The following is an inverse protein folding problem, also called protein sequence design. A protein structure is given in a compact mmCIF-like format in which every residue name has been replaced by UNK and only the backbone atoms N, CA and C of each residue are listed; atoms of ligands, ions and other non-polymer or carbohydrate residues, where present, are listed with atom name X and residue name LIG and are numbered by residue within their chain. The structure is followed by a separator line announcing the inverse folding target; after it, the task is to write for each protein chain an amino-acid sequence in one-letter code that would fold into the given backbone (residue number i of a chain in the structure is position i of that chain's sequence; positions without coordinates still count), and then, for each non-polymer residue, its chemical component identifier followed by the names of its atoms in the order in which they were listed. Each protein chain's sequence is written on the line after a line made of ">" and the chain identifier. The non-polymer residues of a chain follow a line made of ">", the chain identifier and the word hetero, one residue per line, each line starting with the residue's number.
data_IF_451698212263
#
_entry.id   IF_451698212263
#
_cell.length_a   1.000
_cell.length_b   1.000
_cell.length_c   1.000
_cell.angle_alpha   90.00
_cell.angle_beta   90.00
_cell.angle_gamma   90.00
#
_symmetry.space_group_name_H-M   'P 1'
#
loop_
_entity.id
_entity.type
_entity.pdbx_description
1 polymer ?
#
# COMPACT_ATOMS: atom_id res chain seq x y z
N UNK A 1 50.33 -6.27 40.51
CA UNK A 1 50.61 -5.55 41.63
C UNK A 1 50.15 -4.58 41.92
N UNK A 2 49.40 -3.82 42.74
CA UNK A 2 48.49 -4.40 43.43
C UNK A 2 47.37 -3.68 43.57
N UNK A 3 45.89 -3.91 43.85
CA UNK A 3 45.13 -4.19 45.03
C UNK A 3 45.05 -2.87 45.64
N UNK A 4 44.08 -1.99 45.75
CA UNK A 4 43.31 -1.87 47.08
C UNK A 4 41.77 -1.60 47.07
N UNK A 5 41.29 -2.47 47.91
CA UNK A 5 39.86 -2.14 48.06
C UNK A 5 39.64 -1.61 49.01
N UNK A 6 38.10 -1.67 49.83
CA UNK A 6 37.64 -1.77 50.91
C UNK A 6 37.95 -0.55 51.86
N UNK A 7 37.19 0.13 52.38
CA UNK A 7 36.65 0.50 54.06
C UNK A 7 35.07 0.09 54.24
N UNK A 8 34.39 -0.19 54.88
CA UNK A 8 33.43 -0.44 55.67
C UNK A 8 33.03 0.16 57.32
N UNK A 9 32.07 0.33 57.14
CA UNK A 9 32.11 0.66 58.82
C UNK A 9 32.19 1.90 59.67
N UNK A 10 30.92 2.31 60.44
CA UNK A 10 30.75 3.11 61.71
C UNK A 10 30.34 4.25 61.19
N UNK A 11 29.04 4.32 62.67
CA UNK A 11 28.49 3.37 63.87
C UNK A 11 26.84 3.72 64.40
N UNK A 12 26.73 2.28 64.76
CA UNK A 12 25.17 2.30 65.64
C UNK A 12 25.04 3.08 66.88
N UNK A 13 24.13 4.33 67.19
CA UNK A 13 23.85 4.51 68.47
C UNK A 13 22.41 4.75 68.51
N UNK A 14 21.18 4.02 68.83
CA UNK A 14 20.71 4.16 70.18
C UNK A 14 19.98 5.45 70.77
N UNK A 15 18.38 5.34 70.69
CA UNK A 15 17.73 6.38 71.86
C UNK A 15 16.41 5.46 71.62
N UNK A 16 16.05 4.74 72.67
CA UNK A 16 14.64 4.35 73.24
C UNK A 16 14.09 5.35 73.88
N UNK A 17 12.85 5.29 74.27
CA UNK A 17 12.12 6.10 75.75
C UNK A 17 11.30 7.18 74.71
N UNK A 18 9.46 7.07 75.32
CA UNK A 18 8.94 6.67 76.21
C UNK A 18 7.50 6.72 76.27
N UNK A 19 6.80 5.33 76.29
CA UNK A 19 5.36 6.17 77.22
C UNK A 19 4.24 5.84 76.01
N UNK A 20 3.39 4.52 76.33
CA UNK A 20 1.82 4.65 75.79
C UNK A 20 0.94 5.45 76.33
N UNK A 21 -0.52 5.75 75.28
CA UNK A 21 -1.59 4.93 75.89
C UNK A 21 -2.68 5.14 74.92
N UNK A 22 -3.82 4.12 74.90
CA UNK A 22 -4.48 3.40 74.20
C UNK A 22 -5.62 4.11 73.21
N UNK A 23 -5.80 3.73 72.12
CA UNK A 23 -7.38 3.61 71.58
C UNK A 23 -7.63 4.98 70.40
N UNK A 24 -7.67 4.76 69.43
CA UNK A 24 -8.57 4.94 67.96
C UNK A 24 -8.03 4.99 67.28
N UNK A 25 -9.02 3.92 66.51
CA UNK A 25 -9.06 3.29 65.32
C UNK A 25 -9.57 4.11 63.97
N UNK A 26 -8.50 4.55 63.30
CA UNK A 26 -8.77 5.26 61.95
C UNK A 26 -8.08 4.83 60.44
N UNK A 27 -8.89 4.33 59.54
CA UNK A 27 -7.80 3.49 58.37
C UNK A 27 -7.72 4.55 57.48
N UNK A 28 -6.47 5.13 57.51
CA UNK A 28 -5.71 6.23 56.49
C UNK A 28 -4.02 5.26 56.00
N UNK A 29 -3.89 4.93 54.48
CA UNK A 29 -4.12 5.23 53.54
C UNK A 29 -3.69 3.31 52.95
N UNK A 30 -4.32 2.91 52.12
CA UNK A 30 -4.15 2.51 50.73
C UNK A 30 -3.17 3.23 50.08
N UNK A 31 -1.20 2.66 49.89
CA UNK A 31 -0.57 3.13 49.23
C UNK A 31 -1.63 2.69 47.67
N UNK A 32 -1.64 4.02 46.98
CA UNK A 32 -2.11 4.21 45.73
C UNK A 32 -0.83 4.13 44.68
N UNK A 33 -0.59 3.03 44.53
CA UNK A 33 0.56 2.74 43.60
C UNK A 33 -0.31 2.63 41.69
N UNK A 34 -0.48 3.70 41.74
CA UNK A 34 -1.21 3.73 40.24
C UNK A 34 -1.83 5.13 39.35
N UNK A 35 -0.26 5.81 38.95
CA UNK A 35 -0.17 6.69 37.89
C UNK A 35 0.94 7.00 37.07
N UNK A 36 0.97 6.01 36.74
CA UNK A 36 1.96 6.43 35.29
C UNK A 36 1.36 6.59 34.50
N UNK A 37 1.25 7.77 33.78
CA UNK A 37 0.57 7.57 32.27
C UNK A 37 0.66 7.03 31.43
N UNK A 38 -0.49 5.78 31.32
CA UNK A 38 -0.43 4.87 29.90
C UNK A 38 -0.03 5.23 28.97
N UNK A 39 1.23 4.87 28.50
CA UNK A 39 1.35 5.26 27.54
C UNK A 39 0.01 4.91 26.44
N UNK A 40 -0.29 4.89 25.12
CA UNK A 40 -1.46 4.85 24.56
C UNK A 40 -0.87 4.05 23.62
N UNK A 41 -1.60 2.62 23.95
CA UNK A 41 -1.45 1.54 23.19
C UNK A 41 -1.39 1.40 21.89
N UNK A 42 -0.45 1.14 20.99
CA UNK A 42 -0.30 1.42 19.27
C UNK A 42 -1.22 0.72 18.67
N UNK A 43 -2.07 1.13 18.49
CA UNK A 43 -3.10 0.65 17.41
C UNK A 43 -2.59 -0.24 16.26
N UNK A 44 -3.68 -1.33 16.40
CA UNK A 44 -3.19 -2.45 15.04
C UNK A 44 -2.60 -1.99 13.75
N UNK A 45 -1.74 -2.83 13.10
CA UNK A 45 -1.69 -2.58 11.49
C UNK A 45 -2.47 -3.56 10.92
N UNK A 46 -2.83 -4.58 11.50
CA UNK A 46 -3.76 -5.49 10.57
C UNK A 46 -4.51 -5.47 9.74
N UNK A 47 -5.23 -4.23 10.12
CA UNK A 47 -6.45 -3.86 9.21
C UNK A 47 -5.57 -3.33 8.00
N UNK A 48 -4.34 -2.38 8.06
CA UNK A 48 -3.86 -1.73 6.83
C UNK A 48 -3.29 -3.42 6.01
N UNK A 49 -2.87 -4.34 6.79
CA UNK A 49 -2.43 -5.44 5.97
C UNK A 49 -3.09 -6.09 4.98
N UNK A 50 -4.20 -5.98 5.69
CA UNK A 50 -5.40 -7.07 5.09
C UNK A 50 -5.77 -6.20 4.07
N UNK A 51 -6.00 -4.82 3.86
CA UNK A 51 -5.91 -3.94 2.62
C UNK A 51 -5.30 -3.52 1.75
N UNK A 52 -4.47 -4.30 1.63
CA UNK A 52 -3.19 -4.21 0.78
C UNK A 52 -3.77 -4.80 -0.74
N UNK A 53 -3.41 -3.84 -1.98
CA UNK A 53 -4.14 -3.86 -3.00
C UNK A 53 -5.74 -3.73 -3.29
N UNK A 54 -6.67 -3.58 -2.01
CA UNK A 54 -7.90 -3.07 -2.34
C UNK A 54 -8.68 -2.07 -2.22
N UNK A 55 -9.11 -1.34 -2.71
CA UNK A 55 -9.92 -0.27 -2.67
C UNK A 55 -9.98 0.72 -1.55
N UNK A 56 -10.25 0.07 -0.75
CA UNK A 56 -10.39 0.65 1.04
C UNK A 56 -8.98 1.21 1.56
N UNK A 57 -7.36 0.56 1.12
CA UNK A 57 -6.09 0.61 1.62
C UNK A 57 -5.80 1.81 2.37
N UNK A 58 -6.74 3.11 1.43
CA UNK A 58 -6.12 4.51 1.97
C UNK A 58 -7.07 5.10 3.63
N UNK A 59 -8.24 4.62 3.55
CA UNK A 59 -9.17 4.98 4.41
C UNK A 59 -8.55 3.76 5.96
N UNK A 60 -8.25 2.80 5.72
CA UNK A 60 -7.26 2.06 6.59
C UNK A 60 -6.07 2.57 7.15
N UNK A 61 -5.28 3.22 6.29
CA UNK A 61 -4.34 4.02 6.67
C UNK A 61 -4.70 5.30 7.53
N UNK A 62 -5.71 5.80 6.85
CA UNK A 62 -5.97 7.30 7.29
C UNK A 62 -6.27 6.97 8.99
N UNK A 63 -7.24 6.01 9.16
CA UNK A 63 -7.64 5.17 10.54
C UNK A 63 -6.78 5.09 11.33
N UNK A 64 -5.88 4.30 11.28
CA UNK A 64 -4.47 4.02 11.44
C UNK A 64 -3.91 5.38 12.46
N UNK A 65 -3.59 6.00 11.52
CA UNK A 65 -3.13 7.29 11.45
C UNK A 65 -3.66 8.45 12.48
N UNK A 66 -5.29 8.28 12.16
CA UNK A 66 -5.94 9.16 13.39
C UNK A 66 -6.12 9.04 14.67
N UNK A 67 -6.02 7.55 14.68
CA UNK A 67 -6.24 6.95 16.24
C UNK A 67 -4.61 7.48 16.75
N UNK A 68 -3.55 7.41 16.21
CA UNK A 68 -2.21 7.82 16.61
C UNK A 68 -2.02 9.34 16.79
N UNK A 69 -2.11 9.82 15.33
CA UNK A 69 -1.52 10.97 15.29
C UNK A 69 -2.89 12.63 15.08
N UNK A 70 -4.05 11.93 15.06
CA UNK A 70 -4.87 12.74 14.44
C UNK A 70 -4.92 13.19 12.95
N UNK A 71 -4.75 12.28 12.63
CA UNK A 71 -4.57 12.51 10.77
C UNK A 71 -6.34 13.07 10.68
N UNK A 72 -6.72 13.73 9.18
CA UNK A 72 -7.64 14.22 9.16
C UNK A 72 -7.77 13.97 7.48
N UNK A 73 -6.74 13.77 7.04
CA UNK A 73 -6.05 13.32 5.35
C UNK A 73 -5.17 12.75 5.22
N UNK A 74 -5.22 11.47 4.38
CA UNK A 74 -3.31 10.86 4.20
C UNK A 74 -3.82 10.79 2.51
N UNK A 75 -2.72 10.97 1.82
CA UNK A 75 -2.74 10.70 0.11
C UNK A 75 -1.33 9.87 0.02
N UNK A 76 -1.50 8.89 -1.15
CA UNK A 76 -0.29 7.98 -1.50
C UNK A 76 0.04 8.58 -2.91
N UNK A 77 1.44 8.93 -2.98
CA UNK A 77 2.02 9.12 -4.14
C UNK A 77 2.87 7.56 -4.39
N UNK A 78 3.13 8.27 -6.16
CA UNK A 78 4.17 7.53 -6.64
C UNK A 78 4.89 8.25 -7.12
N UNK A 79 6.74 8.14 -7.24
CA UNK A 79 6.93 8.66 -8.10
C UNK A 79 7.92 7.57 -9.15
N UNK A 80 7.99 8.10 -10.61
CA UNK A 80 8.34 6.92 -11.24
C UNK A 80 8.52 7.69 -12.42
N UNK A 81 9.28 7.55 -13.08
CA UNK A 81 10.37 8.31 -14.02
C UNK A 81 10.08 9.94 -14.54
N UNK A 82 9.96 10.60 -13.09
CA UNK A 82 10.24 11.69 -13.12
C UNK A 82 8.50 12.25 -13.07
N UNK A 83 7.70 11.19 -13.27
CA UNK A 83 6.29 11.65 -12.96
C UNK A 83 5.31 11.04 -11.61
N UNK A 84 5.12 12.31 -11.17
CA UNK A 84 4.39 12.36 -9.52
C UNK A 84 3.18 11.58 -9.78
N UNK A 85 2.81 10.69 -9.33
CA UNK A 85 1.15 9.88 -9.78
C UNK A 85 0.99 9.72 -8.43
N UNK A 86 -0.62 10.58 -7.89
CA UNK A 86 -1.20 9.71 -6.84
C UNK A 86 -2.21 8.65 -6.96
N UNK A 87 -1.96 7.70 -6.38
CA UNK A 87 -2.42 6.34 -6.15
C UNK A 87 -3.77 6.33 -5.73
N UNK A 88 -3.41 6.88 -4.51
CA UNK A 88 -4.70 6.52 -3.21
C UNK A 88 -4.89 7.92 -2.54
N UNK A 89 -6.31 7.90 -1.99
CA UNK A 89 -6.41 9.42 -0.58
C UNK A 89 -7.47 9.10 -0.06
N UNK A 90 -7.18 9.20 1.16
CA UNK A 90 -8.77 8.91 2.33
C UNK A 90 -9.00 10.54 3.03
N UNK A 91 -10.14 10.87 3.46
CA UNK A 91 -10.44 11.93 3.97
C UNK A 91 -11.60 11.62 5.05
N UNK A 92 -11.28 11.96 6.51
CA UNK A 92 -12.33 12.33 7.07
C UNK A 92 -13.73 13.16 6.97
N UNK A 93 -15.07 12.86 6.96
CA UNK A 93 -15.91 13.92 6.58
C UNK A 93 -15.77 15.21 7.10
N UNK A 94 -15.71 16.82 6.24
CA UNK A 94 -15.57 17.95 6.63
C UNK A 94 -13.52 18.11 6.64
N UNK A 95 -12.78 17.09 6.29
CA UNK A 95 -11.84 17.52 6.67
C UNK A 95 -11.22 18.39 5.28
N UNK A 96 -10.65 19.91 6.05
CA UNK A 96 -9.90 20.10 4.78
C UNK A 96 -9.15 19.54 3.76
N UNK A 97 -9.37 19.30 2.64
CA UNK A 97 -8.71 18.89 1.41
C UNK A 97 -7.78 20.05 0.76
N UNK A 98 -5.73 19.43 0.69
CA UNK A 98 -5.05 20.07 -0.28
C UNK A 98 -5.25 19.94 -1.51
N UNK A 99 -5.26 20.79 -2.17
CA UNK A 99 -4.84 20.49 -3.40
C UNK A 99 -4.01 19.17 -4.00
N UNK A 100 -3.46 18.96 -5.02
CA UNK A 100 -2.62 17.51 -5.48
C UNK A 100 -2.10 18.48 -6.11
N UNK A 101 -2.29 19.33 -6.61
CA UNK A 101 -0.47 20.44 -6.71
C UNK A 101 0.52 21.17 -5.90
N UNK A 102 -0.22 21.14 -5.05
CA UNK A 102 0.82 21.41 -3.61
C UNK A 102 1.42 20.50 -3.28
N UNK A 103 2.04 19.49 -4.22
CA UNK A 103 3.28 18.78 -3.92
C UNK A 103 3.48 17.92 -5.85
N UNK A 104 4.45 18.67 -5.97
CA UNK A 104 5.76 18.03 -6.34
C UNK A 104 6.58 17.18 -6.49
N UNK A 105 7.01 16.69 -7.77
CA UNK A 105 8.25 16.02 -8.09
C UNK A 105 9.82 16.27 -6.97
N UNK A 106 9.72 17.69 -7.22
CA UNK A 106 10.76 18.26 -6.69
C UNK A 106 10.88 18.27 -5.21
N UNK A 107 9.65 18.87 -4.46
CA UNK A 107 9.75 18.19 -3.17
C UNK A 107 9.96 17.28 -2.47
N UNK A 108 9.26 16.10 -3.33
CA UNK A 108 9.67 14.43 -2.93
C UNK A 108 11.16 14.21 -3.33
N UNK A 109 11.67 14.41 -4.26
CA UNK A 109 12.93 14.31 -4.36
C UNK A 109 13.97 15.25 -3.58
N UNK A 110 13.74 16.19 -2.97
CA UNK A 110 14.39 17.24 -2.41
C UNK A 110 14.57 16.47 -0.81
N UNK A 111 13.45 16.03 -0.43
CA UNK A 111 13.36 15.12 1.02
C UNK A 111 13.74 13.57 1.06
N UNK A 112 13.96 13.31 -0.44
CA UNK A 112 15.07 11.93 -0.34
C UNK A 112 16.42 12.04 -0.93
N UNK A 113 16.76 13.21 -1.24
CA UNK A 113 18.15 13.71 -1.31
C UNK A 113 18.93 13.71 -0.30
N UNK A 114 18.32 14.21 1.26
CA UNK A 114 19.01 14.61 2.23
C UNK A 114 19.05 13.59 2.89
N UNK A 115 18.83 12.20 2.93
CA UNK A 115 19.12 10.67 3.82
C UNK A 115 19.89 10.03 2.87
N UNK A 116 20.62 9.46 3.52
CA UNK A 116 21.96 8.33 3.09
C UNK A 116 20.73 7.09 2.58
N UNK A 117 21.39 6.16 1.69
CA UNK A 117 20.64 5.48 0.75
C UNK A 117 19.64 4.10 1.63
N UNK A 118 19.43 4.09 2.73
CA UNK A 118 19.01 3.37 3.41
C UNK A 118 17.78 3.73 4.29
N UNK A 119 16.24 4.22 4.37
CA UNK A 119 15.44 4.51 5.24
C UNK A 119 14.86 5.29 4.93
N UNK A 120 13.20 5.25 5.49
CA UNK A 120 12.11 6.11 5.31
C UNK A 120 12.43 7.36 6.14
N UNK A 121 11.83 8.95 5.37
CA UNK A 121 12.36 10.04 5.81
C UNK A 121 10.80 10.52 6.41
N UNK A 122 10.95 11.30 7.60
CA UNK A 122 9.56 11.78 8.04
C UNK A 122 9.64 13.42 7.96
N UNK A 123 9.10 14.22 7.41
CA UNK A 123 9.18 15.57 7.50
C UNK A 123 7.98 16.51 7.64
N UNK A 124 8.13 17.14 9.37
CA UNK A 124 6.91 17.32 9.94
C UNK A 124 6.91 19.20 9.54
N UNK A 125 5.83 19.76 8.60
CA UNK A 125 5.94 20.90 8.33
C UNK A 125 4.52 21.75 9.00
N UNK A 126 4.63 22.88 9.75
CA UNK A 126 3.10 23.26 10.22
C UNK A 126 3.10 24.62 8.89
N UNK A 127 1.52 24.26 8.23
CA UNK A 127 1.25 24.85 7.02
C UNK A 127 0.56 25.93 7.56
N UNK A 128 0.52 27.47 6.99
CA UNK A 128 -0.90 28.36 6.97
C UNK A 128 -1.94 28.02 6.32
N UNK A 129 -3.38 27.67 6.63
CA UNK A 129 -4.40 27.31 5.87
C UNK A 129 -4.41 28.81 4.97
N UNK A 130 -5.22 28.63 3.50
CA UNK A 130 -4.99 29.12 2.67
C UNK A 130 -6.65 29.75 2.68
N UNK A 131 -7.31 29.36 3.96
CA UNK A 131 -8.97 29.79 4.17
C UNK A 131 -8.65 30.96 5.07
N UNK A 132 -9.06 32.25 4.73
CA UNK A 132 -9.21 33.87 5.04
C UNK A 132 -10.30 33.70 6.49
N UNK A 133 -10.64 32.59 7.50
CA UNK A 133 -11.05 32.70 8.62
C UNK A 133 -10.30 32.49 9.46
N UNK A 134 -11.28 33.73 10.39
CA UNK A 134 -10.35 34.26 11.58
C UNK A 134 -10.21 33.30 13.01
N UNK A 135 -9.44 32.19 12.32
CA UNK A 135 -8.79 30.95 13.33
C UNK A 135 -7.24 30.56 13.63
N UNK A 136 -6.67 31.24 14.46
CA UNK A 136 -5.20 30.94 14.38
C UNK A 136 -5.35 29.85 15.00
N UNK A 137 -5.06 28.52 13.84
CA UNK A 137 -4.83 27.28 14.31
C UNK A 137 -3.78 27.14 12.94
N UNK A 138 -1.97 26.61 13.45
CA UNK A 138 -1.40 25.78 12.66
C UNK A 138 -2.05 24.60 11.72
N UNK A 139 -2.57 24.60 10.61
CA UNK A 139 -2.03 22.77 10.18
C UNK A 139 -0.88 22.16 9.92
N UNK A 140 -0.98 20.94 9.96
CA UNK A 140 0.61 20.31 9.83
C UNK A 140 0.46 19.34 8.80
N UNK A 141 1.15 19.39 8.39
CA UNK A 141 1.52 18.74 6.78
C UNK A 141 3.19 17.72 7.23
N UNK A 142 2.07 16.46 6.84
CA UNK A 142 3.85 15.52 7.44
C UNK A 142 4.27 14.98 6.27
N UNK A 143 5.00 14.53 5.73
CA UNK A 143 5.48 13.74 4.72
C UNK A 143 6.30 12.59 5.20
N UNK A 144 6.11 11.34 4.46
CA UNK A 144 6.99 10.04 4.80
C UNK A 144 7.62 9.92 3.13
N UNK A 145 8.81 9.45 3.50
CA UNK A 145 9.07 9.25 2.05
C UNK A 145 10.37 8.04 1.80
N UNK A 146 10.29 7.56 1.17
CA UNK A 146 11.44 6.50 1.06
C UNK A 146 11.38 6.12 -0.83
N UNK A 147 13.02 5.74 -0.67
CA UNK A 147 12.80 5.10 -2.04
C UNK A 147 13.10 3.29 -2.06
N UNK A 148 12.25 2.40 -2.46
CA UNK A 148 12.38 1.31 -3.18
C UNK A 148 12.92 1.31 -4.36
N UNK A 149 13.38 0.22 -4.69
CA UNK A 149 13.88 -0.71 -6.11
C UNK A 149 13.67 0.06 -7.04
N UNK A 150 12.10 0.25 -7.41
CA UNK A 150 11.42 0.57 -8.74
C UNK A 150 10.87 2.11 -8.55
N UNK A 151 10.51 2.43 -7.44
CA UNK A 151 9.95 3.80 -7.71
C UNK A 151 10.25 4.43 -6.02
N UNK A 152 9.83 5.79 -5.98
CA UNK A 152 9.96 6.89 -5.15
C UNK A 152 8.82 6.56 -4.51
N UNK A 153 8.70 6.37 -3.13
CA UNK A 153 7.32 6.34 -2.48
C UNK A 153 6.94 7.80 -1.81
N UNK A 154 5.53 7.95 -1.29
CA UNK A 154 5.56 9.81 -0.42
C UNK A 154 4.17 9.17 -0.07
N UNK A 155 3.68 9.22 1.71
CA UNK A 155 2.87 9.19 2.09
C UNK A 155 2.71 10.58 2.77
N UNK A 156 1.23 11.61 2.15
CA UNK A 156 1.18 12.71 2.61
C UNK A 156 0.06 12.61 3.52
N UNK A 157 -0.11 13.30 4.55
CA UNK A 157 -0.59 13.13 5.73
C UNK A 157 -1.13 14.71 6.38
N UNK A 158 -2.19 15.20 6.54
CA UNK A 158 -2.66 16.58 6.71
C UNK A 158 -3.44 16.44 8.31
N UNK A 159 -3.50 17.41 9.30
CA UNK A 159 -3.61 17.52 10.21
C UNK A 159 -4.53 19.21 10.21
N UNK A 160 -5.56 18.81 11.15
CA UNK A 160 -6.29 20.36 11.07
C UNK A 160 -5.69 21.17 12.54
N UNK A 161 -6.15 22.21 11.91
CA UNK A 161 -5.43 23.36 12.98
C UNK A 161 -6.57 23.26 14.44
N UNK A 162 -7.34 23.11 14.31
CA UNK A 162 -7.83 22.34 15.94
C UNK A 162 -7.32 21.51 16.54
N UNK A 163 -6.51 20.95 16.26
CA UNK A 163 -5.97 19.68 17.10
C UNK A 163 -4.57 20.42 17.76
N UNK A 164 -3.74 19.86 18.79
CA UNK A 164 -2.84 20.28 19.45
C UNK A 164 -1.47 19.98 18.15
N UNK A 165 -0.57 20.54 18.69
CA UNK A 165 0.45 20.04 17.27
C UNK A 165 1.30 18.75 18.11
N UNK A 166 2.04 18.27 16.78
CA UNK A 166 2.20 17.04 17.37
C UNK A 166 3.53 16.62 18.30
N UNK A 167 3.13 15.92 19.42
CA UNK A 167 4.61 15.53 20.74
C UNK A 167 5.06 14.91 19.83
N UNK A 168 6.63 15.19 20.69
CA UNK A 168 7.75 14.73 20.14
C UNK A 168 7.70 13.00 19.85
N UNK A 169 6.94 12.23 21.21
CA UNK A 169 6.87 10.99 21.44
C UNK A 169 6.10 10.02 19.57
N UNK A 170 5.02 11.18 19.62
CA UNK A 170 4.60 10.57 18.29
C UNK A 170 5.00 10.77 17.24
N UNK A 171 6.44 12.02 16.95
CA UNK A 171 6.88 11.77 16.01
C UNK A 171 8.33 11.09 16.26
N UNK A 172 8.38 10.49 16.92
CA UNK A 172 9.74 9.18 17.17
C UNK A 172 8.89 8.16 16.75
N UNK A 173 7.22 7.92 17.34
CA UNK A 173 6.88 6.53 16.72
C UNK A 173 6.42 6.37 15.16
N UNK A 174 6.37 7.70 14.05
CA UNK A 174 5.75 7.71 13.27
C UNK A 174 7.48 7.49 12.68
N UNK A 175 8.55 7.74 12.73
CA UNK A 175 10.05 8.04 12.20
C UNK A 175 10.33 6.12 12.73
N UNK A 176 10.13 5.60 13.81
CA UNK A 176 9.66 3.82 13.78
C UNK A 176 9.27 3.36 13.25
N UNK A 177 7.89 3.53 12.72
CA UNK A 177 7.18 3.00 11.67
C UNK A 177 6.95 3.44 10.16
N UNK A 178 8.03 4.01 9.73
CA UNK A 178 7.69 5.25 8.54
C UNK A 178 8.10 3.95 7.48
N UNK A 179 9.54 3.23 7.63
CA UNK A 179 9.75 2.35 6.56
C UNK A 179 8.36 1.50 6.22
N UNK A 180 7.82 0.90 7.49
CA UNK A 180 6.61 -0.07 6.91
C UNK A 180 5.60 0.33 6.93
N UNK A 181 5.31 1.34 6.84
CA UNK A 181 4.09 2.43 6.30
C UNK A 181 4.53 2.04 4.59
N UNK A 182 5.74 3.01 4.16
CA UNK A 182 6.06 2.57 3.04
C UNK A 182 6.52 2.01 2.40
N UNK A 183 6.39 0.21 3.11
CA UNK A 183 6.81 -0.76 2.54
C UNK A 183 4.77 -1.37 2.47
N UNK A 184 3.87 -1.04 3.20
CA UNK A 184 2.60 -1.07 2.57
C UNK A 184 2.04 -0.58 1.37
N UNK A 185 2.47 0.53 1.28
CA UNK A 185 2.21 1.40 0.13
C UNK A 185 2.99 0.66 -1.11
N UNK A 186 3.98 0.48 -0.86
CA UNK A 186 4.77 0.34 -2.33
C UNK A 186 4.21 -1.13 -2.53
N UNK A 187 3.83 -1.77 -1.68
CA UNK A 187 3.22 -3.75 -2.08
C UNK A 187 1.61 -2.79 -2.59
N UNK A 188 0.85 -2.02 -1.82
CA UNK A 188 -0.14 -1.88 -2.43
C UNK A 188 -0.48 -1.44 -3.45
N UNK A 189 0.18 -0.04 -4.22
CA UNK A 189 0.93 0.15 -5.30
C UNK A 189 1.18 -1.20 -6.29
N UNK A 190 1.76 -2.00 -6.12
CA UNK A 190 2.23 -3.20 -6.82
C UNK A 190 1.47 -3.88 -7.08
N UNK A 191 -0.12 -4.05 -6.38
CA UNK A 191 -1.12 -4.65 -6.16
C UNK A 191 -1.85 -4.13 -6.89
N UNK A 192 -2.62 -3.61 -7.04
CA UNK A 192 -3.06 -2.24 -7.30
C UNK A 192 -2.53 -1.86 -9.07
N UNK A 193 -1.75 -1.48 -8.95
CA UNK A 193 -0.95 -1.42 -10.94
C UNK A 193 -0.45 -2.66 -11.35
N UNK A 194 -0.73 -3.74 -10.66
CA UNK A 194 -0.43 -5.06 -11.34
C UNK A 194 -1.41 -5.44 -12.65
N UNK A 195 -0.40 -4.93 -13.77
CA UNK A 195 -1.45 -5.73 -15.00
C UNK A 195 -1.39 -7.07 -15.39
N UNK A 196 -2.41 -7.46 -15.94
CA UNK A 196 -2.25 -9.06 -15.57
C UNK A 196 -1.15 -9.38 -16.33
N UNK A 197 -0.30 -10.67 -15.65
CA UNK A 197 0.44 -11.35 -16.28
C UNK A 197 0.08 -11.96 -17.65
N UNK A 198 0.18 -11.56 -18.67
CA UNK A 198 -0.78 -12.09 -19.84
C UNK A 198 0.61 -12.82 -20.18
N UNK A 199 1.77 -13.28 -20.09
CA UNK A 199 2.83 -13.95 -20.74
C UNK A 199 2.32 -15.69 -21.18
N UNK A 200 1.88 -16.32 -19.79
CA UNK A 200 1.35 -17.45 -20.06
C UNK A 200 0.42 -17.74 -20.62
N UNK A 201 -0.38 -16.77 -21.19
CA UNK A 201 -1.69 -16.80 -21.95
C UNK A 201 -0.82 -17.23 -23.57
N UNK A 202 0.39 -16.43 -24.11
CA UNK A 202 0.47 -16.94 -25.30
C UNK A 202 1.87 -17.99 -25.31
N UNK A 203 1.62 -18.81 -24.40
CA UNK A 203 3.46 -19.62 -24.26
C UNK A 203 2.93 -21.42 -24.81
N UNK A 204 1.77 -21.48 -24.39
CA UNK A 204 0.81 -23.19 -24.74
C UNK A 204 -0.11 -22.99 -25.92
N UNK A 205 0.57 -23.53 -27.01
CA UNK A 205 -0.13 -23.82 -28.19
C UNK A 205 -1.69 -24.24 -28.23
N UNK A 206 -1.66 -25.44 -27.21
CA UNK A 206 -2.60 -26.10 -26.95
C UNK A 206 -3.35 -25.36 -25.76
N UNK A 207 -2.97 -24.60 -25.04
CA UNK A 207 -3.93 -23.98 -24.09
C UNK A 207 -4.80 -22.85 -24.88
N UNK A 208 -4.11 -22.10 -25.62
CA UNK A 208 -4.64 -21.34 -26.61
C UNK A 208 -5.81 -21.89 -27.94
N UNK A 209 -5.41 -23.02 -28.16
CA UNK A 209 -6.44 -23.54 -28.87
C UNK A 209 -7.60 -24.29 -27.87
N UNK A 210 -7.81 -24.71 -26.98
CA UNK A 210 -8.64 -25.04 -25.81
C UNK A 210 -9.46 -24.04 -25.68
N UNK A 211 -8.65 -22.48 -25.21
CA UNK A 211 -9.57 -21.57 -24.88
C UNK A 211 -10.66 -21.04 -26.57
N UNK A 212 -10.16 -20.40 -27.17
CA UNK A 212 -10.18 -20.40 -28.26
C UNK A 212 -11.57 -21.16 -28.75
N UNK A 213 -11.21 -22.48 -28.84
CA UNK A 213 -12.33 -23.62 -29.20
C UNK A 213 -13.70 -23.37 -27.82
N UNK A 214 -13.34 -23.24 -27.00
CA UNK A 214 -13.90 -23.45 -25.95
C UNK A 214 -15.28 -22.27 -25.71
N UNK A 215 -14.45 -21.14 -25.70
CA UNK A 215 -15.70 -19.88 -25.69
C UNK A 215 -16.08 -19.58 -27.12
N UNK A 216 -16.12 -20.09 -27.88
CA UNK A 216 -16.59 -20.12 -29.41
C UNK A 216 -16.84 -20.80 -30.11
N UNK A 217 -17.80 -20.18 -30.97
CA UNK A 217 -18.74 -21.38 -32.03
C UNK A 217 -17.92 -21.85 -32.91
N UNK A 218 -16.77 -21.54 -33.50
CA UNK A 218 -15.63 -21.45 -34.32
C UNK A 218 -15.68 -23.19 -34.52
N UNK A 219 -15.70 -23.29 -35.67
CA UNK A 219 -15.24 -24.87 -36.36
C UNK A 219 -13.78 -25.01 -35.68
N UNK A 220 -13.78 -26.32 -35.41
CA UNK A 220 -12.71 -26.97 -35.02
C UNK A 220 -10.84 -26.45 -35.89
N UNK A 221 -10.94 -26.40 -37.14
CA UNK A 221 -10.15 -26.15 -38.29
C UNK A 221 -9.66 -24.45 -38.04
N UNK A 222 -11.24 -23.77 -37.41
CA UNK A 222 -11.00 -22.32 -37.37
C UNK A 222 -10.23 -22.02 -36.42
N UNK A 223 -10.68 -22.39 -35.41
CA UNK A 223 -9.93 -22.37 -33.66
C UNK A 223 -8.65 -22.69 -34.18
N UNK A 224 -8.30 -24.00 -34.13
CA UNK A 224 -7.00 -24.46 -34.90
C UNK A 224 -6.13 -22.96 -35.77
N UNK A 225 -6.25 -22.95 -36.33
CA UNK A 225 -5.67 -21.77 -37.28
C UNK A 225 -5.84 -20.33 -36.39
N UNK A 226 -6.88 -20.14 -35.43
CA UNK A 226 -6.60 -18.56 -34.84
C UNK A 226 -5.78 -18.79 -33.58
N UNK A 227 -5.48 -19.97 -33.07
CA UNK A 227 -4.71 -20.45 -32.03
C UNK A 227 -3.34 -20.17 -32.96
N UNK A 228 -2.90 -20.69 -34.02
CA UNK A 228 -1.36 -20.57 -34.42
C UNK A 228 -1.38 -19.33 -35.16
N UNK A 229 -2.45 -18.53 -35.49
CA UNK A 229 -2.32 -17.44 -35.66
C UNK A 229 -1.54 -16.23 -34.41
N UNK A 230 -2.31 -16.60 -32.90
CA UNK A 230 -1.95 -15.72 -31.91
C UNK A 230 -0.15 -16.65 -31.35
N UNK A 231 -0.36 -17.83 -31.62
CA UNK A 231 0.99 -18.46 -31.03
C UNK A 231 2.30 -17.55 -32.19
N UNK A 232 2.12 -16.89 -33.48
CA UNK A 232 2.94 -15.82 -34.29
C UNK A 232 3.47 -16.95 -35.62
N UNK A 233 2.85 -17.82 -36.06
CA UNK A 233 2.75 -18.72 -37.40
C UNK A 233 2.36 -17.51 -38.47
N UNK A 234 3.36 -17.73 -39.27
CA UNK A 234 2.72 -17.25 -40.18
C UNK A 234 1.78 -17.98 -41.19
N UNK A 235 1.02 -17.71 -42.04
CA UNK A 235 0.16 -18.44 -43.22
C UNK A 235 0.99 -19.65 -43.83
N UNK A 236 1.56 -19.36 -44.39
CA UNK A 236 3.01 -20.72 -44.95
C UNK A 236 3.53 -21.75 -43.80
N UNK A 237 3.86 -21.56 -42.39
CA UNK A 237 3.91 -22.35 -41.09
C UNK A 237 2.82 -22.91 -40.85
N UNK A 238 1.55 -22.32 -40.45
CA UNK A 238 0.21 -22.95 -40.39
C UNK A 238 -0.06 -24.08 -41.20
N UNK A 239 -0.32 -23.74 -42.76
CA UNK A 239 -0.22 -24.83 -43.66
C UNK A 239 0.61 -25.77 -43.61
N UNK A 240 2.15 -25.37 -42.98
CA UNK A 240 2.66 -26.89 -42.89
C UNK A 240 2.54 -27.58 -41.78
N UNK A 241 2.00 -26.71 -40.29
CA UNK A 241 2.04 -27.76 -39.53
C UNK A 241 0.32 -27.90 -39.54
N UNK A 242 -0.38 -27.39 -40.48
CA UNK A 242 -2.10 -28.09 -39.89
C UNK A 242 -1.89 -29.19 -41.35
N UNK A 243 -0.93 -29.67 -42.40
CA UNK A 243 -0.92 -30.12 -43.27
C UNK A 243 -1.76 -29.35 -44.32
N UNK A 244 -2.40 -28.41 -44.65
CA UNK A 244 -3.43 -27.77 -45.20
C UNK A 244 -2.48 -27.03 -46.41
N UNK A 245 -3.64 -26.48 -47.31
CA UNK A 245 -3.16 -25.52 -48.11
C UNK A 245 -3.06 -24.15 -47.67
N UNK A 246 -2.43 -23.63 -48.35
CA UNK A 246 -1.82 -22.11 -48.15
C UNK A 246 -3.46 -21.28 -47.88
N UNK A 247 -3.80 -21.20 -48.96
CA UNK A 247 -5.62 -20.99 -49.20
C UNK A 247 -6.37 -21.34 -48.23
N UNK A 248 -6.33 -22.81 -47.84
CA UNK A 248 -7.21 -23.05 -46.54
C UNK A 248 -7.04 -22.28 -45.67
N UNK A 249 -5.58 -22.15 -45.18
CA UNK A 249 -5.42 -21.08 -43.83
C UNK A 249 -6.39 -19.91 -44.02
N UNK A 250 -5.58 -19.13 -45.22
CA UNK A 250 -6.68 -18.13 -45.40
C UNK A 250 -8.06 -18.00 -45.52
N UNK A 251 -8.49 -18.66 -46.21
CA UNK A 251 -10.27 -19.37 -45.94
C UNK A 251 -10.80 -19.36 -44.60
N UNK A 252 -9.72 -19.81 -43.94
CA UNK A 252 -10.44 -20.13 -42.12
C UNK A 252 -10.40 -19.32 -41.28
N UNK A 253 -9.28 -18.35 -41.65
CA UNK A 253 -8.77 -17.17 -41.21
C UNK A 253 -9.98 -15.85 -41.61
N UNK A 254 -10.25 -16.22 -42.48
CA UNK A 254 -11.29 -15.03 -42.84
C UNK A 254 -12.51 -15.17 -42.23
N UNK A 255 -12.50 -16.84 -42.36
CA UNK A 255 -14.43 -17.18 -41.16
C UNK A 255 -14.57 -17.02 -40.59
N UNK A 256 -13.04 -17.30 -39.89
CA UNK A 256 -13.38 -16.97 -37.91
C UNK A 256 -13.25 -15.28 -37.39
N UNK A 257 -12.90 -14.65 -38.77
CA UNK A 257 -12.51 -13.04 -38.22
C UNK A 257 -14.09 -12.83 -38.72
N UNK A 258 -14.85 -13.08 -39.55
CA UNK A 258 -16.22 -12.58 -39.42
C UNK A 258 -17.34 -13.46 -38.58
N UNK A 259 -16.68 -13.93 -38.26
CA UNK A 259 -18.04 -15.00 -37.29
C UNK A 259 -17.37 -14.29 -35.45
N UNK A 260 -15.97 -13.73 -35.58
CA UNK A 260 -15.74 -13.28 -34.27
C UNK A 260 -15.99 -11.70 -34.60
N UNK A 261 -16.26 -10.91 -35.12
CA UNK A 261 -16.80 -9.99 -35.68
C UNK A 261 -15.17 -9.11 -35.53
N UNK A 262 -14.30 -9.25 -35.79
CA UNK A 262 -12.86 -8.70 -35.98
C UNK A 262 -12.30 -8.56 -37.24
N UNK A 263 -11.65 -7.63 -37.31
CA UNK A 263 -10.71 -7.39 -39.11
C UNK A 263 -9.63 -7.57 -39.29
N UNK A 264 -8.60 -7.50 -37.89
CA UNK A 264 -7.11 -7.70 -37.76
C UNK A 264 -7.03 -8.85 -36.81
N UNK A 265 -5.44 -8.87 -37.12
CA UNK A 265 -4.70 -10.17 -35.96
C UNK A 265 -4.66 -9.58 -34.89
N UNK A 266 -4.36 -7.83 -34.94
CA UNK A 266 -4.52 -7.34 -33.70
C UNK A 266 -5.48 -7.44 -32.64
N UNK A 267 -6.60 -7.61 -33.49
CA UNK A 267 -7.90 -7.28 -33.10
C UNK A 267 -8.40 -8.77 -32.34
N UNK A 268 -7.58 -9.95 -32.91
CA UNK A 268 -7.72 -10.82 -32.91
C UNK A 268 -6.87 -11.39 -31.27
N UNK A 269 -6.00 -11.01 -31.18
CA UNK A 269 -5.47 -10.70 -29.80
C UNK A 269 -5.56 -10.07 -28.80
N UNK A 270 -6.17 -9.11 -29.20
CA UNK A 270 -6.96 -8.55 -27.98
C UNK A 270 -8.14 -9.10 -27.41
N UNK A 271 -9.17 -9.42 -28.56
CA UNK A 271 -9.93 -10.17 -28.12
C UNK A 271 -9.50 -11.96 -26.85
N UNK A 272 -8.03 -12.44 -27.86
CA UNK A 272 -8.04 -13.03 -26.33
C UNK A 272 -7.60 -13.26 -25.19
N UNK A 273 -6.58 -12.29 -25.28
CA UNK A 273 -6.05 -11.38 -24.00
C UNK A 273 -7.48 -11.55 -23.01
N UNK A 274 -8.34 -10.21 -23.71
CA UNK A 274 -9.57 -10.29 -22.82
C UNK A 274 -10.34 -11.40 -22.23
N UNK A 275 -10.54 -12.42 -23.11
CA UNK A 275 -10.57 -13.50 -23.26
C UNK A 275 -9.87 -14.10 -22.16
N UNK A 276 -8.96 -14.62 -21.88
CA UNK A 276 -8.19 -15.01 -21.15
C UNK A 276 -8.06 -14.75 -19.77
N UNK A 277 -7.82 -13.14 -19.56
CA UNK A 277 -7.96 -12.84 -18.49
C UNK A 277 -9.35 -13.12 -17.97
N UNK A 278 -10.65 -12.89 -18.79
CA UNK A 278 -11.98 -13.13 -17.71
C UNK A 278 -11.91 -14.34 -17.09
N UNK A 279 -11.12 -15.73 -17.74
CA UNK A 279 -11.20 -16.61 -17.81
C UNK A 279 -10.10 -17.41 -16.13
N UNK A 280 -9.09 -16.45 -16.07
CA UNK A 280 -8.05 -16.67 -15.14
C UNK A 280 -8.10 -15.31 -13.74
N UNK A 281 -8.76 -14.27 -14.19
CA UNK A 281 -9.13 -13.01 -13.31
C UNK A 281 -10.12 -13.09 -12.53
N UNK A 282 -11.24 -14.19 -12.88
CA UNK A 282 -12.27 -14.41 -11.90
C UNK A 282 -12.00 -15.06 -10.75
N UNK A 283 -10.90 -15.37 -10.24
CA UNK A 283 -11.10 -16.48 -9.15
C UNK A 283 -9.93 -15.82 -7.99
N UNK A 284 -10.66 -14.70 -7.76
CA UNK A 284 -10.30 -13.67 -6.61
C UNK A 284 -12.08 -13.34 -5.64
N UNK A 285 -13.15 -13.62 -5.99
CA UNK A 285 -14.53 -12.84 -5.45
C UNK A 285 -15.23 -13.97 -6.07
N UNK A 286 -15.44 -15.43 -5.86
CA UNK A 286 -16.70 -16.45 -6.03
C UNK A 286 -16.71 -17.09 -4.73
N UNK A 287 -16.47 -16.78 -3.48
CA UNK A 287 -16.99 -17.58 -2.69
C UNK A 287 -18.51 -18.10 -2.46
N UNK A 288 -19.05 -18.48 -3.17
CA UNK A 288 -20.63 -19.03 -2.95
C UNK A 288 -20.73 -19.65 -1.70
N UNK A 289 -21.93 -18.31 -1.25
CA UNK A 289 -22.74 -18.71 0.18
C UNK A 289 -23.53 -19.58 -0.58
N UNK A 290 -23.47 -21.02 0.34
CA UNK A 290 -24.30 -21.58 0.38
C UNK A 290 -24.62 -21.45 2.00
#
# INVERSE_FOLDING_TARGET
>A
MQYFHFESNVICKQLELQGGNAMTAAPLARDSLSDRPEKPEAPSLSEIVEAIGREGFAEQVLDYLNRYIGADHCAIFQLKNYELSEVASASLVGAAMMPKSDLTSYEVKRQLSQVGSSGARVDVCNITGTENTRGIGKRQRIMICEQKANASYCLRILRSAQRESLSEPQVEYLRLIAHLLISFVARHVDLFERKPNLTPALTSLDEIQSCVISATDLSRREGEVCARILYGLSSCGIALDLGIGKESVMTYRKRAYQRLGIGSQRELLMWYLALWSALHGGNTGAVAVN
#
